data_IF_053987434781
#
_entry.id   IF_053987434781
#
_cell.length_a   1.000
_cell.length_b   1.000
_cell.length_c   1.000
_cell.angle_alpha   90.00
_cell.angle_beta   90.00
_cell.angle_gamma   90.00
#
_symmetry.space_group_name_H-M   'P 1'
#
loop_
_entity.id
_entity.type
_entity.pdbx_description
1 polymer ?
#
# COMPACT_ATOMS: atom_id res chain seq x y z
N UNK A 1 -3.86 -17.82 -12.40
CA UNK A 1 -4.46 -18.40 -11.28
C UNK A 1 -3.98 -17.38 -10.22
N UNK A 2 -4.57 -16.17 -9.52
CA UNK A 2 -4.23 -15.75 -8.58
C UNK A 2 -3.78 -16.48 -7.48
N UNK A 3 -2.37 -15.90 -6.47
CA UNK A 3 -2.51 -16.36 -5.44
C UNK A 3 -2.85 -15.60 -3.95
N UNK A 4 -3.16 -15.99 -2.92
CA UNK A 4 -3.55 -15.16 -2.08
C UNK A 4 -2.04 -14.77 -1.73
N UNK A 5 -1.78 -13.71 -0.70
CA UNK A 5 -1.19 -12.93 -0.10
C UNK A 5 -1.35 -12.48 1.25
N UNK A 6 -0.46 -11.97 1.81
CA UNK A 6 -0.70 -11.30 2.69
C UNK A 6 0.14 -9.80 2.90
N UNK A 7 -0.78 -8.58 3.77
CA UNK A 7 0.23 -7.63 4.30
C UNK A 7 0.59 -7.94 5.75
N UNK A 8 2.05 -7.57 6.27
CA UNK A 8 2.41 -7.89 7.49
C UNK A 8 3.37 -6.90 7.68
N UNK A 9 3.52 -6.89 9.09
CA UNK A 9 4.41 -5.53 9.77
C UNK A 9 5.49 -6.04 10.39
N UNK A 10 7.02 -5.66 10.19
CA UNK A 10 7.81 -5.95 11.22
C UNK A 10 7.61 -5.45 12.43
N UNK A 11 8.12 -6.50 13.54
CA UNK A 11 8.36 -5.83 14.56
C UNK A 11 6.36 -6.10 15.45
N UNK A 12 5.60 -6.31 14.41
CA UNK A 12 4.44 -7.00 15.18
C UNK A 12 3.68 -8.00 15.10
N UNK A 13 4.29 -8.46 13.50
CA UNK A 13 3.44 -10.02 12.95
C UNK A 13 4.69 -10.44 12.89
N UNK A 14 3.91 -11.98 13.69
CA UNK A 14 5.22 -13.64 13.43
C UNK A 14 5.14 -13.90 12.22
N UNK A 15 5.92 -14.16 11.82
CA UNK A 15 6.17 -14.85 10.49
C UNK A 15 5.98 -16.44 10.54
N UNK A 16 6.04 -17.04 11.88
CA UNK A 16 5.29 -18.08 11.70
C UNK A 16 3.86 -18.52 11.55
N UNK A 17 3.57 -17.33 12.33
CA UNK A 17 1.33 -17.15 11.98
C UNK A 17 1.58 -16.92 10.75
N UNK A 18 1.77 -15.97 10.23
CA UNK A 18 1.65 -15.67 8.83
C UNK A 18 1.93 -17.03 7.95
N UNK A 19 2.99 -17.52 7.82
CA UNK A 19 3.43 -18.43 6.94
C UNK A 19 2.13 -19.75 7.30
N UNK A 20 1.79 -20.02 8.44
CA UNK A 20 0.22 -21.05 8.90
C UNK A 20 -0.59 -20.97 8.69
N UNK A 21 -0.95 -19.75 7.85
CA UNK A 21 -2.04 -19.35 6.89
C UNK A 21 -2.17 -20.21 5.56
N UNK A 22 -0.78 -20.52 5.01
CA UNK A 22 -0.38 -20.95 4.00
C UNK A 22 -0.33 -20.33 2.88
N UNK A 23 0.06 -18.94 3.02
CA UNK A 23 0.51 -18.30 1.88
C UNK A 23 1.90 -17.90 1.79
N UNK A 24 2.19 -17.75 0.46
CA UNK A 24 4.05 -17.83 0.14
C UNK A 24 4.41 -16.34 -0.48
N UNK A 25 3.23 -15.33 -0.32
CA UNK A 25 3.74 -14.47 -0.70
C UNK A 25 3.45 -13.18 -0.05
N UNK A 26 3.89 -11.80 0.24
CA UNK A 26 3.15 -10.87 1.01
C UNK A 26 3.91 -9.66 1.01
N UNK A 27 3.80 -8.38 1.78
CA UNK A 27 3.95 -7.05 1.49
C UNK A 27 4.72 -7.35 2.87
N UNK A 28 6.11 -6.42 3.09
CA UNK A 28 6.47 -6.38 4.08
C UNK A 28 5.96 -4.60 4.32
N UNK A 29 5.58 -4.43 5.48
CA UNK A 29 5.22 -3.03 6.30
C UNK A 29 6.78 -3.12 7.28
N UNK A 30 6.82 -1.98 7.09
CA UNK A 30 8.17 -1.25 7.94
C UNK A 30 7.99 -0.34 8.50
N UNK A 31 7.96 -0.39 10.03
CA UNK A 31 7.62 0.66 11.18
C UNK A 31 8.32 1.93 11.12
N UNK A 32 8.15 3.32 11.18
CA UNK A 32 8.54 4.36 10.86
C UNK A 32 9.96 4.27 11.83
N UNK A 33 10.09 4.21 13.45
CA UNK A 33 11.40 3.79 13.82
C UNK A 33 11.93 2.27 13.15
N UNK A 34 11.56 1.66 12.85
CA UNK A 34 12.54 0.09 12.86
C UNK A 34 13.75 0.75 12.20
N UNK A 35 14.69 0.36 12.66
CA UNK A 35 16.62 0.51 12.30
C UNK A 35 16.48 -0.63 10.91
N UNK A 36 17.15 0.35 9.89
CA UNK A 36 17.07 -0.10 8.38
C UNK A 36 18.99 -0.22 7.98
N UNK A 37 19.25 -1.43 9.13
CA UNK A 37 20.85 -1.94 8.83
C UNK A 37 21.38 -2.90 8.28
N UNK A 38 22.38 -3.49 7.95
CA UNK A 38 22.59 -4.98 7.07
C UNK A 38 22.42 -5.85 8.02
N UNK A 39 22.43 -5.45 9.37
CA UNK A 39 22.11 -6.83 10.32
C UNK A 39 20.24 -7.08 10.27
N UNK A 40 19.78 -6.01 10.30
CA UNK A 40 18.43 -6.16 9.91
C UNK A 40 17.96 -6.86 9.01
N UNK A 41 18.62 -6.25 7.42
CA UNK A 41 18.23 -7.32 6.24
C UNK A 41 18.24 -8.40 6.18
N UNK A 42 19.82 -8.77 6.78
CA UNK A 42 20.20 -10.38 7.06
C UNK A 42 19.34 -11.08 7.80
N UNK A 43 18.43 -10.52 8.97
CA UNK A 43 17.71 -11.01 9.88
C UNK A 43 16.47 -11.47 8.85
N UNK A 44 16.03 -10.47 8.53
CA UNK A 44 14.71 -10.75 7.48
C UNK A 44 14.98 -11.35 6.51
N UNK A 45 15.82 -10.94 5.97
CA UNK A 45 15.94 -12.21 4.51
C UNK A 45 16.22 -13.74 4.87
N UNK A 46 16.64 -14.09 5.93
CA UNK A 46 16.26 -15.59 7.18
C UNK A 46 15.29 -15.68 7.37
N UNK A 47 14.90 -15.15 7.85
CA UNK A 47 13.59 -14.94 8.31
C UNK A 47 12.38 -16.01 7.58
N UNK A 48 12.37 -14.67 6.21
CA UNK A 48 11.07 -14.77 5.35
C UNK A 48 11.82 -15.83 4.49
N UNK A 49 12.91 -16.42 4.29
CA UNK A 49 13.34 -17.77 3.93
C UNK A 49 12.83 -19.11 4.47
N UNK A 50 13.11 -18.44 5.80
CA UNK A 50 12.71 -19.90 6.53
C UNK A 50 11.26 -20.26 7.12
N UNK A 51 10.44 -19.01 6.83
CA UNK A 51 8.75 -18.68 6.82
C UNK A 51 8.49 -19.25 5.35
N UNK A 52 9.14 -19.95 4.24
CA UNK A 52 8.73 -19.92 2.98
C UNK A 52 8.10 -18.76 2.34
N UNK A 53 8.63 -17.34 2.98
CA UNK A 53 7.29 -16.24 2.20
C UNK A 53 8.58 -14.88 1.38
N UNK A 54 7.47 -15.50 0.53
CA UNK A 54 8.17 -14.19 -0.89
C UNK A 54 7.39 -12.85 -0.33
N UNK A 55 8.27 -11.67 0.07
CA UNK A 55 8.35 -10.03 -0.24
C UNK A 55 8.34 -9.83 -1.40
N UNK A 56 7.11 -9.16 -1.97
CA UNK A 56 6.93 -8.46 -3.05
C UNK A 56 7.13 -7.42 -3.03
N UNK A 57 6.51 -6.46 -2.06
CA UNK A 57 6.42 -4.91 -1.84
C UNK A 57 7.24 -4.83 -0.54
N UNK A 58 7.65 -3.86 -0.52
CA UNK A 58 8.79 -2.94 0.94
C UNK A 58 7.45 -1.57 1.21
N UNK A 59 6.61 -1.66 1.97
CA UNK A 59 6.19 -0.71 2.83
C UNK A 59 6.42 0.30 3.72
N UNK A 60 7.24 1.35 3.36
CA UNK A 60 7.06 2.41 4.32
C UNK A 60 6.23 3.31 4.74
N UNK A 61 6.19 3.34 6.27
CA UNK A 61 5.75 3.96 7.63
C UNK A 61 5.91 5.44 8.05
N UNK A 62 5.59 6.23 8.61
CA UNK A 62 6.32 7.39 8.94
C UNK A 62 5.86 7.16 10.42
N UNK A 63 7.45 7.92 11.15
CA UNK A 63 6.52 8.20 12.52
C UNK A 63 5.64 9.62 12.73
N UNK A 64 4.69 10.02 12.97
CA UNK A 64 3.92 11.29 13.08
C UNK A 64 2.84 10.73 12.30
N UNK A 65 2.28 9.97 11.49
CA UNK A 65 1.37 9.79 10.70
C UNK A 65 -0.26 9.38 11.51
N UNK A 66 -0.84 10.16 11.15
CA UNK A 66 -2.26 9.93 12.07
C UNK A 66 -3.53 9.61 11.38
N UNK A 67 -4.13 9.06 11.09
CA UNK A 67 -5.32 8.07 10.47
C UNK A 67 -6.59 8.58 11.13
N UNK A 68 -6.55 9.22 11.54
CA UNK A 68 -7.97 9.15 13.12
C UNK A 68 -8.89 10.09 12.08
N UNK A 69 -8.82 11.13 11.61
CA UNK A 69 -9.76 11.75 10.11
C UNK A 69 -9.11 12.40 9.22
N UNK A 70 -9.72 12.96 8.18
CA UNK A 70 -9.69 13.23 6.69
C UNK A 70 -8.34 14.92 7.24
N UNK A 71 -9.03 15.27 7.48
CA UNK A 71 -8.54 16.73 7.94
C UNK A 71 -6.91 16.07 8.72
N UNK A 72 -6.83 15.36 9.77
CA UNK A 72 -5.75 15.03 10.27
C UNK A 72 -4.69 14.43 9.44
N UNK A 73 -4.96 13.22 8.91
CA UNK A 73 -4.70 12.48 7.43
C UNK A 73 -4.24 13.83 6.44
N UNK A 74 -4.28 14.55 5.80
CA UNK A 74 -4.24 16.01 5.30
C UNK A 74 -2.77 16.65 5.92
N UNK A 75 -3.00 16.83 7.12
CA UNK A 75 -1.79 17.23 8.08
C UNK A 75 -0.50 16.48 8.04
N UNK A 76 -0.95 15.45 8.56
CA UNK A 76 0.62 14.52 9.12
C UNK A 76 0.41 13.48 7.76
N UNK A 77 -0.02 12.92 7.24
CA UNK A 77 0.23 11.68 6.42
C UNK A 77 1.35 12.00 4.74
N UNK A 78 2.28 11.41 4.33
CA UNK A 78 3.53 11.09 3.84
C UNK A 78 3.98 12.09 3.38
N UNK A 79 4.09 12.82 2.17
CA UNK A 79 5.35 13.90 1.62
C UNK A 79 4.77 15.35 2.04
N UNK A 80 3.13 15.64 2.45
CA UNK A 80 2.65 16.63 2.34
C UNK A 80 3.32 17.58 3.07
N UNK A 81 3.14 17.00 4.83
CA UNK A 81 3.79 18.42 5.41
C UNK A 81 5.16 18.73 5.20
N UNK A 82 5.51 19.81 5.30
CA UNK A 82 7.08 20.74 4.77
C UNK A 82 7.46 20.29 5.61
N UNK A 83 7.02 20.36 7.07
CA UNK A 83 8.41 20.05 8.58
C UNK A 83 8.80 18.65 7.83
N UNK A 84 8.30 17.65 7.50
CA UNK A 84 8.73 16.38 8.13
C UNK A 84 8.88 15.40 6.04
N UNK A 85 8.72 16.24 5.77
CA UNK A 85 9.23 15.91 4.00
C UNK A 85 10.26 15.74 3.47
N UNK A 86 11.36 16.18 4.42
CA UNK A 86 12.96 15.52 3.88
C UNK A 86 12.96 14.40 4.92
N UNK A 87 12.78 14.43 6.30
CA UNK A 87 13.08 13.12 7.36
C UNK A 87 12.32 11.81 6.41
N UNK A 88 10.99 11.88 5.68
CA UNK A 88 10.47 10.71 5.45
C UNK A 88 10.65 10.49 3.87
N UNK A 89 11.71 11.38 2.88
CA UNK A 89 12.23 11.25 2.31
C UNK A 89 13.57 10.16 2.03
N UNK A 90 14.52 10.85 3.33
CA UNK A 90 15.40 10.51 3.61
C UNK A 90 14.79 8.70 4.47
N UNK A 91 14.05 8.34 5.09
CA UNK A 91 13.39 7.43 5.09
C UNK A 91 12.99 6.27 3.92
N UNK A 92 12.37 6.97 2.96
CA UNK A 92 11.88 6.26 2.53
C UNK A 92 13.19 5.75 1.50
N UNK A 93 14.50 6.56 0.82
CA UNK A 93 15.56 5.90 0.40
C UNK A 93 15.97 5.19 1.34
N UNK A 94 16.26 4.89 2.57
CA UNK A 94 16.72 4.17 3.40
C UNK A 94 15.71 2.34 3.82
N UNK A 95 14.54 2.62 3.52
CA UNK A 95 13.55 1.40 2.88
C UNK A 95 13.96 0.58 1.91
N UNK A 96 14.37 2.03 0.45
CA UNK A 96 14.84 1.17 -0.99
C UNK A 96 15.94 0.39 -0.44
N UNK A 97 17.00 1.07 0.08
CA UNK A 97 17.92 0.47 0.29
C UNK A 97 17.95 -1.27 0.74
N UNK A 98 17.63 -0.94 2.16
CA UNK A 98 16.58 -2.14 2.64
C UNK A 98 15.90 -2.98 1.63
N UNK A 99 15.04 -2.26 0.81
CA UNK A 99 14.75 -3.60 0.26
C UNK A 99 15.41 -4.25 -0.91
N UNK A 100 16.13 -3.37 -0.88
CA UNK A 100 17.06 -3.81 -2.27
C UNK A 100 18.38 -5.25 -1.38
N UNK A 101 18.83 -4.97 -0.29
CA UNK A 101 19.33 -6.12 0.79
C UNK A 101 18.36 -7.22 1.03
N UNK A 102 17.24 -6.98 0.86
CA UNK A 102 16.19 -8.22 0.84
C UNK A 102 15.96 -8.92 -0.75
N UNK A 103 16.30 -8.37 -1.67
CA UNK A 103 16.08 -8.54 -2.80
C UNK A 103 14.54 -8.50 -3.62
N UNK A 104 14.19 -7.65 -2.86
CA UNK A 104 12.65 -6.84 -3.02
C UNK A 104 12.58 -5.84 -4.14
N UNK A 105 12.07 -6.08 -5.65
CA UNK A 105 12.19 -4.91 -6.44
C UNK A 105 11.10 -4.01 -6.44
N UNK A 106 10.30 -4.11 -5.39
CA UNK A 106 9.00 -3.19 -5.62
C UNK A 106 9.37 -2.15 -3.81
N UNK A 107 9.28 -0.92 -3.61
CA UNK A 107 8.90 -0.25 -2.32
C UNK A 107 7.27 0.62 -2.64
N UNK A 108 6.72 1.14 -1.57
CA UNK A 108 5.53 1.60 -1.58
C UNK A 108 5.06 2.45 -0.44
N UNK A 109 4.46 3.13 -0.41
CA UNK A 109 3.92 3.96 0.68
C UNK A 109 2.99 5.25 0.28
N UNK A 110 2.48 4.92 1.39
CA UNK A 110 1.11 6.64 1.21
C UNK A 110 1.88 8.04 1.20
N UNK A 111 1.85 8.68 0.71
CA UNK A 111 2.23 10.08 0.07
C UNK A 111 1.19 11.52 0.30
N UNK A 112 0.51 11.05 0.84
CA UNK A 112 -0.70 11.89 1.46
C UNK A 112 -1.62 12.88 0.01
N UNK A 113 -2.37 13.94 0.66
CA UNK A 113 -3.47 14.24 -0.04
C UNK A 113 -2.76 15.48 -1.23
N UNK A 114 -2.13 14.71 -2.57
CA UNK A 114 -1.49 15.65 -3.10
C UNK A 114 -2.61 16.84 -3.77
N UNK A 115 -2.31 17.75 -3.62
CA UNK A 115 -2.90 19.26 -4.44
C UNK A 115 -3.25 19.02 -5.92
N UNK A 116 -4.74 19.41 -5.99
CA UNK A 116 -4.87 19.06 -7.59
C UNK A 116 -4.36 20.64 -8.73
N UNK A 117 -4.03 21.59 -7.69
CA UNK A 117 -3.15 22.59 -8.85
C UNK A 117 -1.68 22.27 -8.45
N UNK A 118 -1.28 22.34 -9.27
CA UNK A 118 0.73 21.86 -9.77
C UNK A 118 0.95 23.56 -9.65
N UNK A 119 0.29 24.28 -9.25
CA UNK A 119 1.33 25.59 -9.09
C UNK A 119 1.35 25.43 -7.53
N UNK A 120 0.60 24.45 -6.79
CA UNK A 120 0.37 24.67 -5.26
C UNK A 120 2.14 24.25 -5.08
N UNK A 121 2.93 25.01 -3.98
CA UNK A 121 3.80 24.49 -3.76
C UNK A 121 4.23 23.49 -2.76
N UNK A 122 3.27 22.86 -2.22
CA UNK A 122 2.80 21.33 -1.43
C UNK A 122 2.92 20.07 -2.81
N UNK A 123 2.20 20.17 -3.71
CA UNK A 123 2.04 19.50 -4.72
C UNK A 123 3.76 19.73 -5.65
N UNK A 124 4.24 21.08 -5.42
CA UNK A 124 5.82 20.95 -6.38
C UNK A 124 6.83 20.49 -5.34
N UNK A 125 6.59 20.16 -3.89
CA UNK A 125 7.36 19.61 -3.21
C UNK A 125 7.42 18.30 -2.95
N UNK A 126 5.86 17.69 -3.17
CA UNK A 126 5.32 16.59 -3.25
C UNK A 126 6.43 15.37 -4.78
N UNK A 127 5.37 15.88 -5.84
CA UNK A 127 6.08 16.04 -7.21
C UNK A 127 7.92 15.88 -7.13
N UNK A 128 8.81 16.40 -6.22
CA UNK A 128 10.15 17.09 -6.96
C UNK A 128 10.70 15.31 -5.50
N UNK A 129 9.75 15.32 -4.39
CA UNK A 129 10.18 14.04 -3.20
C UNK A 129 10.39 13.23 -4.81
N UNK A 130 9.13 12.64 -4.86
CA UNK A 130 8.37 11.66 -5.85
C UNK A 130 9.52 10.99 -6.57
N UNK A 131 9.70 12.27 -7.48
CA UNK A 131 11.44 11.95 -8.59
C UNK A 131 12.45 11.54 -7.97
N UNK A 132 12.98 12.25 -6.76
CA UNK A 132 13.95 12.03 -6.06
C UNK A 132 14.05 10.38 -5.99
N UNK A 133 12.91 9.97 -4.90
CA UNK A 133 12.68 8.49 -4.53
C UNK A 133 12.77 7.40 -5.73
N UNK A 134 12.10 7.92 -6.88
CA UNK A 134 12.19 7.27 -8.07
C UNK A 134 13.33 6.81 -8.65
N UNK A 135 14.06 8.30 -8.87
CA UNK A 135 15.72 7.96 -9.60
C UNK A 135 16.92 7.34 -8.09
N UNK A 136 16.53 7.31 -7.10
CA UNK A 136 17.27 6.56 -5.97
C UNK A 136 16.92 4.90 -6.45
N UNK A 137 15.50 4.51 -6.12
CA UNK A 137 14.95 3.03 -6.57
C UNK A 137 15.28 2.94 -7.88
N UNK A 138 15.58 3.93 -8.60
CA UNK A 138 16.10 2.81 -9.99
C UNK A 138 17.56 2.63 -9.89
N UNK A 139 18.35 2.95 -9.33
CA UNK A 139 19.68 2.13 -8.84
C UNK A 139 19.82 0.89 -8.43
N UNK A 140 18.99 0.29 -7.73
CA UNK A 140 18.32 -0.64 -7.17
C UNK A 140 17.42 -1.69 -8.83
N UNK A 141 16.85 -0.77 -9.37
CA UNK A 141 15.98 -1.55 -10.59
C UNK A 141 14.43 -2.12 -9.93
N UNK A 142 14.38 -1.23 -8.58
CA UNK A 142 13.10 -1.15 -8.17
C UNK A 142 11.93 -0.07 -8.37
N UNK A 143 10.76 -0.15 -8.87
CA UNK A 143 10.09 0.35 -8.70
C UNK A 143 9.50 1.29 -7.41
N UNK A 144 8.74 2.29 -7.38
CA UNK A 144 8.06 3.14 -6.49
C UNK A 144 6.52 3.29 -6.67
N UNK A 145 5.93 2.69 -5.86
CA UNK A 145 4.69 2.42 -5.88
C UNK A 145 3.89 3.52 -4.88
N UNK A 146 2.72 4.35 -5.19
CA UNK A 146 1.72 4.99 -4.84
C UNK A 146 0.96 4.06 -4.36
N UNK A 147 0.56 4.36 -2.72
CA UNK A 147 -0.50 3.76 -2.70
C UNK A 147 -1.99 4.55 -2.52
N UNK A 148 -3.28 3.85 -3.18
CA UNK A 148 -4.36 4.93 -3.80
C UNK A 148 -4.97 5.01 -2.35
N UNK A 149 -5.61 6.07 -2.57
CA UNK A 149 -6.99 6.30 -1.04
C UNK A 149 -7.42 7.59 -1.15
N UNK A 150 -6.39 8.92 -1.26
CA UNK A 150 -6.45 9.89 -0.86
C UNK A 150 -7.00 10.44 -2.63
N UNK A 151 -6.33 10.60 -3.54
CA UNK A 151 -6.53 11.36 -4.70
C UNK A 151 -7.73 10.09 -5.30
N UNK A 152 -8.63 11.11 -6.70
CA UNK A 152 -9.32 10.14 -7.61
C UNK A 152 -8.39 9.66 -8.59
N UNK A 153 -8.77 8.74 -9.05
CA UNK A 153 -7.73 7.93 -9.96
C UNK A 153 -6.98 9.30 -11.28
N UNK A 154 -7.96 10.00 -11.87
CA UNK A 154 -7.21 10.68 -12.75
C UNK A 154 -6.88 11.56 -12.44
N UNK A 155 -7.46 12.18 -11.08
CA UNK A 155 -6.16 13.12 -10.58
C UNK A 155 -4.66 12.24 -10.01
N UNK A 156 -4.95 11.30 -9.46
CA UNK A 156 -3.25 10.60 -8.85
C UNK A 156 -2.65 10.25 -10.70
N UNK A 157 -3.57 9.85 -11.89
CA UNK A 157 -2.86 9.20 -13.39
C UNK A 157 -1.88 10.46 -13.89
N UNK A 158 -2.40 11.93 -13.63
CA UNK A 158 -2.15 13.40 -13.80
C UNK A 158 -1.01 13.73 -13.45
N UNK A 159 -1.04 13.61 -11.63
CA UNK A 159 0.39 13.39 -10.71
C UNK A 159 1.27 12.65 -11.45
N UNK A 160 1.37 11.36 -11.50
CA UNK A 160 2.24 10.48 -11.93
C UNK A 160 2.72 10.55 -13.44
N UNK A 161 2.14 11.32 -14.11
CA UNK A 161 2.44 11.67 -15.45
C UNK A 161 3.29 13.45 -15.31
N UNK A 162 2.86 13.85 -14.50
CA UNK A 162 3.54 15.39 -14.19
C UNK A 162 5.09 15.21 -13.84
N UNK A 163 5.25 13.73 -12.52
CA UNK A 163 6.77 12.96 -12.16
C UNK A 163 7.66 13.16 -13.34
N UNK A 164 6.99 11.91 -14.30
CA UNK A 164 7.35 12.02 -15.32
C UNK A 164 8.94 10.91 -14.87
N UNK A 165 8.70 9.63 -14.00
CA UNK A 165 9.21 8.52 -14.07
C UNK A 165 8.95 7.30 -14.25
N UNK A 166 9.79 6.47 -14.88
CA UNK A 166 9.41 5.32 -15.79
C UNK A 166 8.88 4.08 -14.68
N UNK A 167 9.93 4.40 -13.44
CA UNK A 167 9.83 3.15 -12.38
C UNK A 167 8.43 3.67 -11.16
N UNK A 168 7.74 4.22 -11.64
CA UNK A 168 7.19 4.93 -10.69
C UNK A 168 5.55 4.47 -11.33
N UNK A 169 4.77 3.30 -10.10
CA UNK A 169 3.87 2.51 -10.61
C UNK A 169 2.90 2.88 -9.41
N UNK A 170 1.91 2.00 -8.63
CA UNK A 170 0.60 1.92 -7.96
C UNK A 170 0.80 0.91 -7.34
N UNK A 171 0.56 0.81 -6.18
CA UNK A 171 0.09 -0.19 -4.77
C UNK A 171 -1.23 -0.10 -5.18
N UNK A 172 -2.48 -0.93 -5.67
CA UNK A 172 -3.79 -0.50 -5.61
C UNK A 172 -4.17 -0.93 -4.05
N UNK A 173 -5.42 -0.06 -3.19
CA UNK A 173 -5.91 -0.35 -2.53
C UNK A 173 -7.39 -0.07 -2.82
N UNK A 174 -8.21 -0.69 -3.25
CA UNK A 174 -9.70 -0.17 -3.36
C UNK A 174 -10.32 0.26 -2.20
N UNK A 175 -10.54 -0.38 -0.97
CA UNK A 175 -10.85 -0.07 0.21
C UNK A 175 -10.67 1.83 0.92
N UNK A 176 -9.29 2.00 0.24
CA UNK A 176 -9.12 3.05 0.83
C UNK A 176 -9.49 3.92 -0.03
N UNK A 177 -10.41 4.10 -1.24
CA UNK A 177 -11.09 4.95 -2.14
C UNK A 177 -12.30 4.84 -1.41
N UNK A 178 -12.63 4.02 -0.77
CA UNK A 178 -14.16 3.98 -0.13
C UNK A 178 -14.05 4.76 0.92
N UNK A 179 -13.08 4.32 1.84
CA UNK A 179 -12.47 4.72 3.39
C UNK A 179 -12.73 6.33 3.19
N UNK A 180 -12.01 6.95 2.39
CA UNK A 180 -12.21 8.19 2.26
C UNK A 180 -12.71 9.05 1.33
N UNK A 181 -13.89 8.52 0.45
CA UNK A 181 -14.80 9.07 -0.32
C UNK A 181 -14.20 9.34 -1.49
N UNK A 182 -13.39 9.21 -1.90
CA UNK A 182 -12.55 9.92 -3.04
C UNK A 182 -13.15 9.65 -4.67
N UNK A 183 -13.52 7.91 -5.05
CA UNK A 183 -13.51 7.61 -6.17
C UNK A 183 -14.21 5.94 -5.94
N UNK A 184 -14.54 5.62 -7.10
CA UNK A 184 -15.41 3.90 -7.37
C UNK A 184 -14.07 3.08 -7.35
N UNK A 185 -14.10 2.02 -6.72
CA UNK A 185 -12.54 1.45 -6.87
C UNK A 185 -12.84 0.39 -8.34
N UNK A 186 -14.09 0.05 -8.96
CA UNK A 186 -13.66 -0.82 -10.29
C UNK A 186 -13.63 0.30 -11.34
N UNK A 187 -14.17 1.47 -11.06
CA UNK A 187 -13.20 2.80 -12.42
C UNK A 187 -12.31 2.62 -12.27
N UNK A 188 -11.73 3.17 -10.90
CA UNK A 188 -10.62 3.44 -10.57
C UNK A 188 -9.55 2.67 -10.87
N UNK A 189 -9.99 1.68 -10.89
CA UNK A 189 -8.69 0.16 -10.84
C UNK A 189 -8.27 0.40 -12.70
N UNK A 190 -9.51 -0.05 -13.28
CA UNK A 190 -9.70 -0.02 -14.52
C UNK A 190 -9.05 1.32 -15.31
N UNK A 191 -8.79 2.79 -14.91
CA UNK A 191 -8.05 4.05 -14.80
C UNK A 191 -6.58 3.76 -15.00
N UNK A 192 -6.22 3.12 -13.69
CA UNK A 192 -5.16 2.86 -13.02
C UNK A 192 -4.21 1.80 -13.29
N UNK A 193 -5.32 0.38 -14.36
CA UNK A 193 -4.47 -0.74 -14.17
C UNK A 193 -3.16 -0.48 -15.15
N UNK A 194 -2.97 -0.17 -16.21
CA UNK A 194 -1.44 -0.13 -16.64
C UNK A 194 -0.25 0.18 -15.24
N UNK A 195 -0.53 0.78 -14.90
CA UNK A 195 0.29 1.68 -13.51
C UNK A 195 0.52 0.28 -12.38
N UNK A 196 -0.36 -0.25 -12.22
CA UNK A 196 -0.65 -0.90 -10.88
C UNK A 196 0.59 -2.52 -10.87
N UNK A 197 1.38 -2.31 -9.71
CA UNK A 197 2.34 -4.13 -9.73
C UNK A 197 2.13 -4.30 -8.63
N UNK A 198 1.24 -3.76 -7.77
CA UNK A 198 0.51 -4.47 -6.34
C UNK A 198 -0.66 -4.36 -6.19
N UNK A 199 -1.29 -5.15 -5.00
CA UNK A 199 -2.87 -5.12 -4.67
C UNK A 199 -3.08 -5.01 -3.13
N UNK A 200 -3.91 -4.13 -2.56
CA UNK A 200 -4.25 -4.47 -1.80
C UNK A 200 -5.73 -5.24 -1.66
N UNK A 201 -6.04 -6.37 -0.77
CA UNK A 201 -7.21 -7.02 -1.05
C UNK A 201 -7.14 -6.51 0.60
N UNK A 202 -8.55 -4.87 0.13
CA UNK A 202 -9.16 -4.55 1.74
C UNK A 202 -10.51 -4.47 1.51
N UNK A 203 -11.52 -4.35 2.36
CA UNK A 203 -12.71 -4.20 2.34
C UNK A 203 -12.82 -2.91 3.47
N UNK A 204 -14.20 -2.34 2.73
CA UNK A 204 -14.52 -1.05 3.96
C UNK A 204 -16.06 -0.68 3.47
N UNK A 205 -16.50 -0.02 4.78
CA UNK A 205 -17.75 1.05 3.90
C UNK A 205 -17.22 2.44 4.47
N UNK A 206 -18.63 3.59 3.47
CA UNK A 206 -17.86 4.39 3.04
C UNK A 206 -18.29 5.93 4.56
N UNK A 207 -17.73 6.95 4.54
CA UNK A 207 -18.02 7.61 5.73
C UNK A 207 -19.28 8.00 5.95
N UNK A 208 -19.49 8.04 7.34
CA UNK A 208 -20.87 7.95 7.68
C UNK A 208 -21.36 9.60 7.14
N UNK A 209 -22.79 9.51 6.52
CA UNK A 209 -23.51 10.42 6.13
C UNK A 209 -23.50 11.51 7.00
N UNK A 210 -23.43 13.19 6.44
CA UNK A 210 -23.34 14.28 7.13
C UNK A 210 -22.33 13.86 8.25
N UNK A 211 -21.18 14.08 8.47
CA UNK A 211 -20.10 13.79 9.05
C UNK A 211 -18.77 14.23 8.44
N UNK A 212 -18.45 15.75 7.90
CA UNK A 212 -17.67 16.39 7.14
C UNK A 212 -16.31 15.84 7.68
N UNK A 213 -15.29 15.11 7.05
CA UNK A 213 -13.97 15.11 6.95
C UNK A 213 -13.96 13.50 7.90
N UNK A 214 -14.84 12.92 8.36
CA UNK A 214 -14.93 11.69 8.85
C UNK A 214 -14.52 10.92 7.68
N UNK A 215 -13.90 9.76 8.72
CA UNK A 215 -13.26 8.14 7.44
C UNK A 215 -14.46 7.49 7.19
N UNK A 216 -14.32 6.43 6.53
CA UNK A 216 -15.09 5.19 6.67
C UNK A 216 -14.42 4.70 7.96
N UNK A 217 -15.25 3.01 7.83
CA UNK A 217 -14.83 2.39 8.62
C UNK A 217 -14.31 0.76 7.46
N UNK A 218 -12.86 -0.05 7.74
CA UNK A 218 -12.59 -0.96 7.81
C UNK A 218 -13.34 -2.24 8.24
N UNK A 219 -13.71 -3.28 7.02
CA UNK A 219 -14.67 -4.42 6.95
C UNK A 219 -13.91 -5.78 7.04
N UNK A 220 -13.90 -6.80 8.01
CA UNK A 220 -13.59 -7.79 7.48
C UNK A 220 -13.38 -7.99 5.63
N UNK A 221 -12.68 -9.02 4.63
CA UNK A 221 -12.92 -8.74 3.17
C UNK A 221 -13.91 -9.62 2.95
N UNK A 222 -14.90 -9.04 1.92
CA UNK A 222 -16.25 -9.43 1.45
C UNK A 222 -17.27 -9.03 2.50
N UNK A 223 -16.93 -7.98 3.79
CA UNK A 223 -17.85 -7.72 4.25
C UNK A 223 -18.55 -5.95 3.70
N UNK A 224 -17.70 -5.38 3.32
CA UNK A 224 -17.45 -3.93 3.12
C UNK A 224 -18.17 -3.78 1.66
N UNK A 225 -18.31 -2.71 1.43
CA UNK A 225 -18.91 -1.85 -0.25
C UNK A 225 -17.73 -2.01 -0.87
N UNK A 226 -16.52 -2.51 -0.81
CA UNK A 226 -15.66 -2.72 -2.52
C UNK A 226 -16.59 -3.63 -3.12
N UNK A 227 -16.84 -4.05 -2.94
CA UNK A 227 -17.37 -5.81 -3.86
C UNK A 227 -16.30 -6.58 -4.46
N UNK A 228 -16.06 -7.55 -3.55
CA UNK A 228 -14.64 -8.10 -3.76
C UNK A 228 -14.74 -8.94 -5.04
N UNK A 229 -15.96 -9.56 -4.77
CA UNK A 229 -15.79 -10.50 -6.66
C UNK A 229 -15.72 -10.18 -7.51
N UNK A 230 -16.24 -9.01 -7.81
CA UNK A 230 -15.77 -7.66 -9.07
C UNK A 230 -14.48 -6.86 -9.49
N UNK A 231 -14.02 -6.80 -7.98
CA UNK A 231 -12.57 -6.38 -7.88
C UNK A 231 -11.77 -7.68 -8.55
N UNK A 232 -11.69 -8.69 -8.06
CA UNK A 232 -11.38 -10.03 -8.22
C UNK A 232 -10.94 -10.23 -10.21
N UNK A 233 -12.57 -10.26 -10.40
CA UNK A 233 -12.83 -9.86 -12.06
C UNK A 233 -12.03 -9.28 -12.62
N UNK A 234 -12.24 -8.28 -12.03
CA UNK A 234 -11.71 -6.87 -13.12
C UNK A 234 -9.94 -6.87 -13.22
N UNK A 235 -9.14 -7.71 -12.08
CA UNK A 235 -7.71 -7.51 -12.04
C UNK A 235 -7.65 -8.70 -12.90
N UNK A 236 -8.37 -9.53 -13.46
CA UNK A 236 -8.72 -10.45 -14.46
C UNK A 236 -8.92 -10.08 -15.43
N UNK A 237 -9.85 -8.89 -15.73
CA UNK A 237 -10.01 -8.56 -16.85
C UNK A 237 -9.02 -7.92 -17.50
N UNK A 238 -8.45 -7.01 -16.70
CA UNK A 238 -6.66 -5.88 -16.83
C UNK A 238 -5.53 -6.81 -17.15
N UNK A 239 -5.41 -8.12 -16.59
CA UNK A 239 -4.16 -8.87 -16.97
C UNK A 239 -3.77 -9.04 -15.43
N UNK A 240 -3.51 -7.99 -13.82
CA UNK A 240 -2.79 -8.26 -13.05
C UNK A 240 -2.41 -9.28 -12.96
N UNK A 241 -1.13 -9.35 -12.74
CA UNK A 241 0.06 -11.03 -12.65
C UNK A 241 0.35 -11.50 -11.25
N UNK A 242 0.16 -10.23 -10.60
CA UNK A 242 0.64 -10.33 -8.68
C UNK A 242 -0.64 -10.73 -7.85
N UNK A 243 0.18 -11.74 -7.10
CA UNK A 243 -0.47 -11.96 -5.75
C UNK A 243 -1.74 -10.91 -5.16
N UNK A 244 -2.16 -11.39 -4.62
CA UNK A 244 -3.47 -10.91 -3.76
C UNK A 244 -3.16 -10.40 -2.32
N UNK A 245 -2.90 -9.65 -2.01
CA UNK A 245 -2.34 -9.08 -0.43
C UNK A 245 -3.24 -8.77 0.62
N UNK A 246 -4.10 -10.04 1.37
CA UNK A 246 -4.54 -9.38 2.39
C UNK A 246 -4.42 -8.32 3.17
N UNK A 247 -4.91 -6.98 3.36
CA UNK A 247 -4.92 -6.12 4.52
C UNK A 247 -5.83 -6.51 5.14
N UNK A 248 -5.42 -6.00 6.56
CA UNK A 248 -6.44 -5.90 7.65
C UNK A 248 -5.52 -4.70 9.10
N UNK A 249 -6.36 -3.90 9.21
CA UNK A 249 -5.72 -2.88 10.13
C UNK A 249 -6.89 -2.96 11.49
N UNK A 250 -7.26 -4.03 12.23
CA UNK A 250 -7.88 -4.50 13.74
C UNK A 250 -7.09 -4.21 14.56
N UNK A 251 -7.12 -3.55 15.81
CA UNK A 251 -6.94 -3.35 16.99
C UNK A 251 -6.12 -4.64 17.87
N UNK A 252 -7.57 -5.26 17.62
CA UNK A 252 -7.75 -6.93 18.62
C UNK A 252 -6.35 -7.55 17.41
N UNK A 253 -5.25 -8.12 17.54
CA UNK A 253 -4.35 -8.66 17.10
C UNK A 253 -4.97 -9.90 16.90
N UNK A 254 -5.61 -11.04 17.98
CA UNK A 254 -6.25 -12.48 17.66
C UNK A 254 -7.56 -11.74 16.69
N UNK A 255 -8.43 -11.01 16.24
CA UNK A 255 -9.73 -10.61 15.70
C UNK A 255 -8.65 -10.70 13.92
N UNK A 256 -8.02 -9.94 14.04
CA UNK A 256 -7.17 -9.30 12.97
C UNK A 256 -6.72 -10.78 12.21
N UNK A 257 -6.16 -11.29 12.79
CA UNK A 257 -5.64 -12.89 12.22
C UNK A 257 -6.59 -13.58 11.99
N UNK A 258 -7.71 -13.99 12.53
CA UNK A 258 -9.11 -14.85 12.07
C UNK A 258 -9.54 -13.78 10.78
N UNK A 259 -9.58 -12.56 10.60
CA UNK A 259 -10.30 -11.71 9.32
C UNK A 259 -9.16 -11.80 8.42
N UNK A 260 -8.03 -11.66 8.46
CA UNK A 260 -7.07 -12.60 7.53
C UNK A 260 -7.55 -13.72 7.01
N UNK A 261 -7.33 -14.80 7.77
CA UNK A 261 -7.54 -16.22 7.64
C UNK A 261 -9.22 -16.50 6.84
N UNK A 262 -9.82 -15.47 6.77
CA UNK A 262 -11.29 -16.03 6.42
C UNK A 262 -10.89 -15.18 5.09
N UNK A 263 -10.38 -13.97 4.99
CA UNK A 263 -9.77 -13.36 3.70
C UNK A 263 -9.21 -13.97 2.64
N UNK A 264 -8.08 -14.57 3.30
CA UNK A 264 -7.22 -15.63 2.19
C UNK A 264 -8.28 -16.50 1.91
N UNK A 265 -9.07 -17.10 2.34
CA UNK A 265 -10.18 -18.10 2.01
C UNK A 265 -10.79 -17.94 1.18
N UNK A 266 -11.36 -16.93 1.24
CA UNK A 266 -13.00 -15.99 0.14
C UNK A 266 -11.50 -15.56 -0.97
N UNK A 267 -10.71 -15.64 -1.19
CA UNK A 267 -9.43 -15.33 -2.04
C UNK A 267 -9.26 -16.73 -2.74
N UNK A 268 -8.82 -17.48 -2.05
CA UNK A 268 -8.55 -19.13 -3.13
C UNK A 268 -10.19 -19.35 -3.30
N UNK A 269 -11.24 -19.30 -2.96
CA UNK A 269 -12.60 -19.34 -3.57
C UNK A 269 -13.24 -19.07 -4.78
N UNK A 270 -12.94 -17.40 -4.91
CA UNK A 270 -12.60 -16.26 -6.06
C UNK A 270 -11.50 -16.87 -7.21
N UNK A 271 -10.27 -17.29 -6.75
CA UNK A 271 -8.96 -17.50 -7.32
C UNK A 271 -9.25 -18.86 -8.18
N UNK A 272 -9.77 -19.43 -7.88
CA UNK A 272 -10.30 -20.92 -8.41
C UNK A 272 -11.37 -20.47 -9.60
N UNK A 273 -12.68 -19.39 -9.73
CA UNK A 273 -13.02 -19.76 -10.68
C UNK A 273 -12.64 -18.91 -11.78
#
# INVERSE_FOLDING_TARGET
MFEPGVMFWAERDDLAVIAALGVRYGQLGIPGGMKLDSAAAAHWKQALAAAGITAVTVVAAYEGEDYADIPTVQRTVGFIPPATRAAREARTLAVSDFASMLGVRSIACHIGFVPEDAHDPDYIGVRDTVRRVCDHAARHGQTFALETGQERAGVLLAFIRDVDRPNLRINFDPANLILYGTDEPIAALKTLAPLVVSVHCKDGDPPPAGIPGALGSERPLGQGSVGIPRFIETLREVGFPGPLNVEREAEDQAQRLRDIADGIALLRTLAGR
#
